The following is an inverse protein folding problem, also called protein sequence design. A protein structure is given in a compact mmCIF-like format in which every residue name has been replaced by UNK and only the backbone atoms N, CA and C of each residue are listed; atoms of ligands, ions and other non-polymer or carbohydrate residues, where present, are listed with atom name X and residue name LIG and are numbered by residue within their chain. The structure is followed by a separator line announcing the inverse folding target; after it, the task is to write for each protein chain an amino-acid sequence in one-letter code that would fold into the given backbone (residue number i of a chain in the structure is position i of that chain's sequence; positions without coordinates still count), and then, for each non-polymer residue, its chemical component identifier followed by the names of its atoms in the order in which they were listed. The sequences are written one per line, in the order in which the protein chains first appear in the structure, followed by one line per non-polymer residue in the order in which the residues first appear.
data_IF_656191112285
#
_entry.id   IF_656191112285
#
_cell.length_a   1.000
_cell.length_b   1.000
_cell.length_c   1.000
_cell.angle_alpha   90.00
_cell.angle_beta   90.00
_cell.angle_gamma   90.00
#
_symmetry.space_group_name_H-M   'P 1'
#
loop_
_entity.id
_entity.type
_entity.pdbx_description
1 polymer ?
#
# COMPACT_ATOMS: atom_id res chain seq x y z
N UNK A 1 3.42 -30.55 18.10
CA UNK A 1 2.37 -29.98 17.38
C UNK A 1 1.59 -28.65 17.59
N UNK A 2 2.39 -27.37 16.70
CA UNK A 2 1.82 -26.01 17.07
C UNK A 2 0.79 -26.11 16.36
N UNK A 3 -0.47 -25.69 16.62
CA UNK A 3 -1.70 -25.65 15.89
C UNK A 3 -1.80 -24.03 15.34
N UNK A 4 -1.70 -23.59 14.12
CA UNK A 4 -1.61 -22.29 13.79
C UNK A 4 -2.77 -21.66 14.09
N UNK A 5 -2.75 -20.05 14.71
CA UNK A 5 -3.79 -19.56 15.13
C UNK A 5 -4.38 -18.82 13.93
N UNK A 6 -5.72 -19.73 13.58
CA UNK A 6 -6.60 -19.26 12.81
C UNK A 6 -7.06 -17.73 13.01
N UNK A 7 -6.78 -17.13 12.69
CA UNK A 7 -7.16 -15.16 12.57
C UNK A 7 -7.84 -15.41 11.60
N UNK A 8 -9.45 -15.54 11.92
CA UNK A 8 -10.63 -15.15 11.42
C UNK A 8 -10.40 -14.33 10.81
N UNK A 9 -11.24 -13.55 10.06
CA UNK A 9 -11.50 -12.68 8.83
C UNK A 9 -13.31 -12.90 8.86
N UNK A 10 -13.76 -12.96 9.79
CA UNK A 10 -15.52 -12.78 10.12
C UNK A 10 -15.16 -11.58 10.43
N UNK A 11 -15.66 -10.97 9.16
CA UNK A 11 -16.62 -9.58 9.49
C UNK A 11 -15.89 -8.64 10.09
N UNK A 12 -15.36 -7.68 9.12
CA UNK A 12 -14.73 -6.30 9.74
C UNK A 12 -15.81 -6.04 9.78
N UNK A 13 -16.15 -5.90 10.99
CA UNK A 13 -16.94 -5.04 12.16
C UNK A 13 -15.67 -3.10 12.01
N UNK A 14 -16.78 -2.36 11.52
CA UNK A 14 -15.93 -0.86 11.43
C UNK A 14 -15.58 -0.55 12.55
N UNK A 15 -14.36 -1.12 13.55
CA UNK A 15 -13.97 -0.60 14.18
C UNK A 15 -13.19 1.00 14.35
N UNK A 16 -14.00 1.55 15.20
CA UNK A 16 -13.58 3.17 15.29
C UNK A 16 -12.14 3.81 15.92
N UNK A 17 -11.28 2.76 15.36
CA UNK A 17 -10.05 3.07 15.78
C UNK A 17 -8.52 2.83 14.83
N UNK A 18 -7.22 3.16 15.51
CA UNK A 18 -5.99 2.75 14.90
C UNK A 18 -5.74 1.71 15.11
N UNK A 19 -5.66 0.51 14.86
CA UNK A 19 -4.59 -0.71 14.75
C UNK A 19 -3.65 -0.87 14.31
N UNK A 20 -2.58 -1.95 14.16
CA UNK A 20 -1.70 -2.48 14.27
C UNK A 20 -1.05 -3.77 14.62
N UNK A 21 -0.66 -4.46 13.36
CA UNK A 21 -0.45 -6.41 13.46
C UNK A 21 1.31 -5.89 13.77
N UNK A 22 1.51 -6.66 14.96
CA UNK A 22 3.46 -6.99 14.61
C UNK A 22 3.39 -8.33 15.37
N UNK A 23 4.97 -9.02 14.66
CA UNK A 23 4.93 -10.10 15.03
C UNK A 23 5.34 -9.61 16.93
N UNK A 24 5.74 -11.27 17.77
CA UNK A 24 5.43 -11.34 19.11
C UNK A 24 6.76 -10.29 19.54
N UNK A 25 7.95 -10.83 19.07
CA UNK A 25 9.12 -9.81 19.16
C UNK A 25 9.08 -8.40 18.91
N UNK A 26 8.02 -7.82 18.41
CA UNK A 26 7.84 -6.36 17.88
C UNK A 26 9.15 -5.82 16.43
N UNK A 27 9.59 -7.09 15.96
CA UNK A 27 10.69 -6.64 15.01
C UNK A 27 9.93 -6.31 13.69
N UNK A 28 8.53 -6.82 13.37
CA UNK A 28 8.22 -6.42 11.94
C UNK A 28 6.93 -6.40 12.25
N UNK A 29 6.28 -5.10 11.54
CA UNK A 29 5.16 -4.72 11.26
C UNK A 29 4.41 -5.19 10.27
N UNK A 30 3.38 -6.18 10.27
CA UNK A 30 2.77 -6.66 8.95
C UNK A 30 1.51 -5.34 8.06
N UNK A 31 0.99 -4.79 9.18
CA UNK A 31 0.65 -3.95 8.52
C UNK A 31 0.15 -2.94 9.78
N UNK A 32 -0.69 -1.79 9.13
CA UNK A 32 -0.89 -0.91 10.11
C UNK A 32 -2.47 0.10 9.82
N UNK A 33 -3.32 0.13 10.24
CA UNK A 33 -4.87 0.99 10.13
C UNK A 33 -4.65 2.21 10.60
N UNK A 34 -5.28 2.98 10.15
CA UNK A 34 -5.94 4.23 10.69
C UNK A 34 -7.08 5.05 10.13
N UNK A 35 -8.44 4.96 11.06
CA UNK A 35 -9.66 5.72 10.88
C UNK A 35 -9.54 6.90 10.80
N UNK A 36 -9.79 7.90 9.98
CA UNK A 36 -9.90 8.82 9.77
C UNK A 36 -11.40 9.93 9.86
N UNK A 37 -12.15 8.87 9.80
CA UNK A 37 -13.66 9.61 10.78
C UNK A 37 -14.28 10.09 9.80
N UNK A 38 -13.74 11.01 8.59
CA UNK A 38 -14.73 11.66 7.45
C UNK A 38 -13.57 10.92 6.44
N UNK A 39 -14.78 11.12 5.21
CA UNK A 39 -14.68 10.59 3.54
C UNK A 39 -14.71 9.26 3.41
N UNK A 40 -15.07 8.53 2.19
CA UNK A 40 -15.20 6.84 1.91
C UNK A 40 -14.29 6.49 1.34
N UNK A 41 -14.11 5.04 1.58
CA UNK A 41 -14.01 4.02 1.50
C UNK A 41 -12.36 3.98 2.27
N UNK A 42 -11.20 2.94 1.95
CA UNK A 42 -9.93 3.03 2.43
C UNK A 42 -8.53 3.00 1.18
N UNK A 43 -7.76 3.78 1.27
CA UNK A 43 -6.69 4.02 0.82
C UNK A 43 -5.89 3.13 1.34
N UNK A 44 -5.41 1.88 0.87
CA UNK A 44 -4.29 1.32 0.95
C UNK A 44 -3.06 1.49 -0.02
N UNK A 45 -1.92 1.92 0.96
CA UNK A 45 -0.61 1.86 0.57
C UNK A 45 0.54 0.93 0.87
N UNK A 46 1.18 0.32 -0.22
CA UNK A 46 2.14 -0.19 0.09
C UNK A 46 3.57 0.51 0.00
N UNK A 47 3.95 0.16 0.79
CA UNK A 47 5.25 0.96 1.08
C UNK A 47 6.43 0.33 1.12
N UNK A 48 7.69 0.88 1.55
CA UNK A 48 8.55 -0.09 1.73
C UNK A 48 9.02 -1.21 2.72
N UNK A 49 9.40 -0.50 4.14
CA UNK A 49 8.89 -1.04 5.41
C UNK A 49 9.26 -0.01 5.81
N UNK A 50 8.34 -0.67 7.22
CA UNK A 50 7.80 -0.02 8.41
C UNK A 50 9.29 1.08 9.17
N UNK A 51 8.82 2.36 9.68
CA UNK A 51 9.61 2.67 10.31
C UNK A 51 9.16 2.23 12.12
N UNK A 52 9.05 3.45 12.78
CA UNK A 52 8.59 3.84 14.19
C UNK A 52 6.94 4.00 14.06
N UNK A 53 6.26 3.70 13.58
CA UNK A 53 4.73 3.90 13.64
C UNK A 53 4.33 2.52 14.50
N UNK A 54 3.63 3.03 15.25
CA UNK A 54 2.79 1.87 15.88
C UNK A 54 1.12 2.41 15.81
N UNK A 55 0.71 1.60 16.86
CA UNK A 55 -0.63 1.52 17.17
C UNK A 55 -1.42 3.23 17.66
N UNK A 56 -0.38 3.81 18.04
CA UNK A 56 -0.49 4.93 18.77
C UNK A 56 0.67 6.03 18.70
N UNK A 57 1.14 5.56 17.61
CA UNK A 57 2.25 6.79 17.02
C UNK A 57 2.69 6.99 15.64
N UNK A 58 2.39 8.39 15.38
CA UNK A 58 3.03 8.60 13.62
C UNK A 58 4.15 8.74 13.94
N UNK A 59 5.11 7.97 12.85
CA UNK A 59 6.34 8.61 12.40
C UNK A 59 5.80 9.76 11.10
N UNK A 60 6.78 10.45 10.62
CA UNK A 60 6.45 11.38 9.64
C UNK A 60 6.17 11.30 8.52
N UNK A 61 6.64 9.63 7.62
CA UNK A 61 5.47 8.91 6.95
C UNK A 61 4.76 8.47 6.81
N UNK A 62 3.89 8.26 7.64
CA UNK A 62 2.59 8.52 8.22
C UNK A 62 2.02 9.36 8.85
N UNK A 63 2.36 10.39 9.33
CA UNK A 63 1.41 11.47 9.10
C UNK A 63 1.02 12.43 7.55
N UNK A 64 2.58 11.87 6.89
CA UNK A 64 2.13 12.51 5.33
C UNK A 64 1.28 11.69 4.58
N UNK A 65 1.23 10.58 4.63
CA UNK A 65 0.25 9.38 4.16
C UNK A 65 -1.03 9.55 4.60
N UNK A 66 -1.43 10.14 6.05
CA UNK A 66 -2.49 10.76 6.46
C UNK A 66 -3.11 11.99 6.24
N UNK A 67 -2.26 12.95 5.79
CA UNK A 67 -2.28 14.26 5.45
C UNK A 67 -2.61 13.50 4.02
N UNK A 68 -2.61 13.23 2.98
CA UNK A 68 -2.87 12.73 1.36
C UNK A 68 -3.77 11.93 1.96
N UNK A 69 -4.12 11.13 2.48
CA UNK A 69 -5.56 10.14 2.42
C UNK A 69 -7.20 11.37 2.75
N UNK A 70 -6.83 12.04 3.83
CA UNK A 70 -7.56 12.89 4.03
C UNK A 70 -7.93 13.67 2.46
N UNK A 71 -6.79 14.87 2.41
CA UNK A 71 -7.09 15.46 1.14
C UNK A 71 -7.21 14.74 0.02
N UNK A 72 -7.33 13.33 -0.03
CA UNK A 72 -8.32 12.59 -1.36
C UNK A 72 -9.42 12.52 -0.76
N UNK A 73 -10.16 12.69 -0.13
CA UNK A 73 -11.59 12.25 0.61
C UNK A 73 -11.41 10.78 1.40
N UNK A 74 -10.71 10.07 1.67
CA UNK A 74 -10.86 8.62 1.83
C UNK A 74 -10.83 8.65 3.68
N UNK A 75 -11.76 7.49 3.95
CA UNK A 75 -11.99 8.12 5.27
C UNK A 75 -10.79 6.81 6.17
N UNK A 76 -10.36 5.90 5.79
CA UNK A 76 -9.46 5.19 6.28
C UNK A 76 -8.17 4.75 5.33
N UNK A 77 -7.12 4.68 6.29
CA UNK A 77 -5.61 4.12 5.97
C UNK A 77 -5.01 2.83 6.05
N UNK A 78 -5.23 2.28 4.93
CA UNK A 78 -4.23 1.01 5.51
C UNK A 78 -2.91 0.31 4.53
N UNK A 79 -1.85 0.47 5.96
CA UNK A 79 -0.64 0.53 5.52
C UNK A 79 -0.06 -1.14 5.40
N UNK A 80 0.78 -1.63 4.28
CA UNK A 80 1.72 -2.42 4.27
C UNK A 80 2.68 -2.19 3.95
N UNK A 81 3.59 -2.86 3.77
CA UNK A 81 5.25 -2.61 3.03
C UNK A 81 5.69 -4.12 2.13
N UNK A 82 6.42 -3.41 1.08
CA UNK A 82 7.34 -4.25 0.84
C UNK A 82 7.58 -5.79 1.66
N UNK A 83 8.79 -5.30 2.61
CA UNK A 83 9.43 -5.49 3.94
C UNK A 83 8.88 -5.57 5.34
N UNK A 84 8.55 -6.57 5.96
CA UNK A 84 7.75 -6.17 6.89
C UNK A 84 8.71 -5.86 8.40
N UNK A 85 9.62 -5.97 8.32
CA UNK A 85 11.06 -5.47 9.27
C UNK A 85 10.66 -4.17 9.51
N UNK A 86 10.34 -4.24 10.72
CA UNK A 86 11.07 -2.54 11.35
C UNK A 86 12.42 -1.53 11.40
N UNK A 87 12.86 -0.87 10.55
CA UNK A 87 13.73 -0.36 10.55
C UNK A 87 14.17 1.02 9.88
N UNK A 88 14.53 1.80 10.92
CA UNK A 88 14.77 3.51 10.43
C UNK A 88 15.39 3.80 9.27
N UNK A 89 15.82 2.80 8.85
CA UNK A 89 16.61 3.28 7.30
C UNK A 89 16.46 2.24 6.14
N UNK A 90 16.54 2.39 5.34
CA UNK A 90 16.62 1.35 4.13
C UNK A 90 18.00 0.80 4.15
N UNK A 91 19.08 1.30 4.34
CA UNK A 91 20.57 1.25 4.93
C UNK A 91 20.77 -0.20 5.80
N UNK A 92 20.07 0.64 6.98
CA UNK A 92 20.01 -1.17 8.04
C UNK A 92 18.87 -2.01 7.85
N UNK A 93 18.19 -1.73 7.20
CA UNK A 93 17.56 -2.51 6.66
C UNK A 93 17.62 -4.05 5.71
N UNK A 94 18.58 -3.38 5.07
CA UNK A 94 19.60 -4.22 4.17
C UNK A 94 20.85 -5.47 5.03
N UNK A 95 20.55 -4.80 5.64
CA UNK A 95 21.69 -5.27 6.78
C UNK A 95 21.21 -6.73 7.81
N UNK A 96 20.31 -6.63 7.43
CA UNK A 96 19.27 -7.96 8.54
C UNK A 96 19.02 -8.89 7.61
N UNK A 97 19.25 -10.08 8.13
CA UNK A 97 18.94 -11.45 7.76
C UNK A 97 17.93 -11.75 7.08
N UNK A 98 16.98 -11.53 7.72
CA UNK A 98 15.33 -11.52 6.90
C UNK A 98 14.29 -10.06 7.09
N UNK A 99 14.61 -9.47 5.70
CA UNK A 99 13.94 -7.96 5.93
C UNK A 99 12.45 -8.08 5.25
N UNK A 100 11.98 -9.80 4.82
CA UNK A 100 10.72 -9.82 4.60
C UNK A 100 10.14 -10.25 5.67
N UNK A 101 10.64 -10.91 6.52
CA UNK A 101 9.66 -11.99 7.55
C UNK A 101 8.63 -12.62 7.26
N UNK A 102 8.70 -14.06 7.99
CA UNK A 102 8.04 -15.47 7.54
C UNK A 102 6.30 -14.83 7.27
N UNK A 103 5.86 -14.15 7.97
CA UNK A 103 4.04 -14.06 7.39
C UNK A 103 3.79 -13.19 6.45
N UNK A 104 4.85 -12.17 5.93
CA UNK A 104 4.33 -10.84 5.01
C UNK A 104 4.13 -11.19 3.47
N UNK A 105 4.52 -12.39 2.76
CA UNK A 105 3.82 -12.87 1.53
C UNK A 105 2.42 -13.15 1.56
N UNK A 106 2.12 -14.11 2.67
CA UNK A 106 0.50 -14.41 3.12
C UNK A 106 -0.31 -13.14 3.44
N UNK A 107 0.38 -12.04 4.16
CA UNK A 107 -0.61 -11.11 4.79
C UNK A 107 -0.35 -9.91 3.40
N UNK A 108 0.35 -10.14 2.76
CA UNK A 108 0.12 -9.12 1.37
C UNK A 108 -0.68 -9.79 0.52
N UNK A 109 -0.77 -10.83 0.31
CA UNK A 109 -1.69 -12.24 -0.70
C UNK A 109 -2.83 -11.23 -0.37
N UNK A 110 -3.65 -11.87 1.11
CA UNK A 110 -4.79 -12.21 1.38
C UNK A 110 -5.15 -9.84 1.44
N UNK A 111 -4.38 -9.28 1.83
CA UNK A 111 -5.06 -7.89 1.71
C UNK A 111 -5.31 -7.54 -0.04
N UNK A 112 -3.92 -7.89 -0.72
CA UNK A 112 -4.18 -7.77 -2.19
C UNK A 112 -5.42 -8.40 -2.63
N UNK A 113 -5.93 -9.63 -2.38
CA UNK A 113 -6.86 -10.16 -3.00
C UNK A 113 -8.09 -9.44 -2.76
N UNK A 114 -8.10 -9.14 -1.12
CA UNK A 114 -9.48 -8.44 -0.65
C UNK A 114 -9.49 -7.21 -1.29
N UNK A 115 -8.40 -6.42 -1.87
CA UNK A 115 -8.57 -5.18 -2.55
C UNK A 115 -8.98 -5.54 -3.80
N UNK A 116 -8.34 -6.60 -4.84
CA UNK A 116 -9.36 -6.99 -5.91
C UNK A 116 -10.52 -6.98 -5.99
N UNK A 117 -11.22 -7.29 -4.93
CA UNK A 117 -12.53 -7.76 -4.82
C UNK A 117 -13.82 -6.49 -4.41
N UNK A 118 -12.68 -5.63 -3.36
CA UNK A 118 -13.74 -4.65 -2.82
C UNK A 118 -13.86 -3.75 -3.30
N UNK A 119 -14.83 -2.70 -3.90
CA UNK A 119 -15.29 -1.00 -4.24
C UNK A 119 -14.95 -0.55 -3.45
N UNK A 120 -14.35 0.93 -3.69
CA UNK A 120 -13.74 2.22 -2.81
C UNK A 120 -12.74 1.67 -1.65
N UNK A 121 -11.98 0.38 -2.19
CA UNK A 121 -10.90 0.21 -1.99
C UNK A 121 -9.65 0.37 -2.97
N UNK A 122 -9.02 1.75 -3.06
CA UNK A 122 -8.00 1.53 -3.70
C UNK A 122 -6.36 1.71 -3.79
N UNK A 123 -5.37 1.18 -4.23
CA UNK A 123 -4.49 0.61 -3.99
C UNK A 123 -3.03 1.73 -4.94
N UNK A 124 -2.54 2.26 -3.38
CA UNK A 124 -1.17 3.60 -3.63
C UNK A 124 0.09 2.54 -3.94
N UNK A 125 0.87 2.79 -4.63
CA UNK A 125 2.08 1.99 -4.46
C UNK A 125 3.39 2.91 -4.21
N UNK A 126 3.95 3.23 -3.24
CA UNK A 126 4.92 4.30 -2.99
C UNK A 126 6.35 4.02 -1.93
N UNK A 127 6.92 2.84 -2.32
CA UNK A 127 7.82 2.44 -1.93
C UNK A 127 9.29 2.96 -2.74
N UNK A 128 9.36 3.94 -3.35
CA UNK A 128 10.95 4.53 -3.76
C UNK A 128 11.57 3.53 -4.16
N UNK A 129 12.47 4.23 -4.49
CA UNK A 129 13.86 3.38 -5.54
C UNK A 129 14.25 2.61 -4.65
N UNK A 130 14.45 2.39 -3.21
CA UNK A 130 14.81 1.18 -2.54
C UNK A 130 13.85 -0.22 -3.07
N UNK A 131 12.72 0.22 -3.57
CA UNK A 131 11.80 -1.10 -3.80
C UNK A 131 12.64 -2.34 -4.64
N UNK A 132 13.35 -1.59 -5.63
CA UNK A 132 13.72 -2.95 -6.56
C UNK A 132 14.73 -3.99 -6.09
N UNK A 133 15.23 -3.37 -4.54
CA UNK A 133 15.93 -4.41 -4.20
C UNK A 133 15.92 -5.36 -3.64
N UNK A 134 16.67 -6.61 -4.16
CA UNK A 134 16.28 -8.63 -3.76
C UNK A 134 14.89 -8.48 -5.16
N UNK A 135 14.69 -7.89 -5.93
CA UNK A 135 13.62 -8.03 -6.57
C UNK A 135 11.78 -8.28 -6.08
N UNK A 136 11.89 -7.19 -4.97
CA UNK A 136 10.91 -7.93 -4.04
C UNK A 136 9.78 -6.74 -4.88
N UNK A 137 10.01 -5.97 -5.18
CA UNK A 137 8.78 -4.86 -5.70
C UNK A 137 8.15 -5.63 -7.08
N UNK A 138 9.77 -6.20 -8.13
CA UNK A 138 8.92 -7.36 -9.05
C UNK A 138 7.96 -8.07 -8.77
N UNK A 139 8.60 -9.18 -7.43
CA UNK A 139 7.85 -10.37 -7.22
C UNK A 139 6.34 -9.64 -6.55
N UNK A 140 6.07 -8.44 -5.92
CA UNK A 140 4.93 -8.27 -5.25
C UNK A 140 4.24 -7.40 -6.44
N UNK A 141 4.71 -6.66 -7.58
CA UNK A 141 3.92 -6.45 -8.76
C UNK A 141 3.38 -7.64 -9.69
N UNK A 142 4.26 -8.51 -9.60
CA UNK A 142 3.56 -9.84 -10.39
C UNK A 142 2.26 -10.87 -9.25
N UNK A 143 2.70 -10.41 -8.61
CA UNK A 143 1.29 -10.75 -7.29
C UNK A 143 -0.13 -9.74 -7.88
N UNK A 144 0.18 -8.44 -7.65
CA UNK A 144 -0.73 -7.38 -8.10
C UNK A 144 -1.29 -7.98 -9.92
N UNK A 145 -0.31 -8.14 -10.58
CA UNK A 145 -0.69 -8.38 -12.20
C UNK A 145 -1.80 -9.85 -12.24
N UNK A 146 -1.75 -11.11 -11.25
CA UNK A 146 -2.24 -11.70 -11.30
C UNK A 146 -3.48 -11.76 -10.77
N UNK A 147 -3.94 -10.67 -10.27
CA UNK A 147 -5.38 -9.88 -9.21
C UNK A 147 -5.96 -9.07 -10.03
N UNK A 148 -5.32 -8.57 -11.50
CA UNK A 148 -5.87 -7.21 -12.36
C UNK A 148 -6.82 -7.61 -12.81
N UNK A 149 -6.97 -8.95 -13.47
CA UNK A 149 -8.62 -9.18 -13.89
C UNK A 149 -9.52 -9.38 -13.63
N UNK A 150 -9.53 -9.67 -11.83
CA UNK A 150 -10.60 -10.05 -11.02
C UNK A 150 -10.66 -8.54 -10.97
N UNK A 151 -9.63 -7.85 -10.47
CA UNK A 151 -9.93 -6.28 -10.10
C UNK A 151 -10.85 -5.60 -11.16
N UNK A 152 -10.71 -5.58 -12.15
CA UNK A 152 -11.44 -5.00 -13.31
C UNK A 152 -13.02 -5.39 -13.49
N UNK A 153 -12.93 -7.22 -13.31
CA UNK A 153 -14.60 -7.69 -13.01
C UNK A 153 -15.12 -6.86 -12.14
N UNK A 154 -14.62 -6.88 -10.93
CA UNK A 154 -15.54 -6.56 -9.49
C UNK A 154 -14.88 -4.93 -9.18
N UNK A 155 -14.17 -4.06 -10.38
CA UNK A 155 -14.39 -2.30 -9.58
C UNK A 155 -13.80 -1.77 -11.17
N UNK A 156 -14.46 -2.29 -12.49
CA UNK A 156 -14.27 -1.61 -13.17
C UNK A 156 -13.87 -0.02 -13.09
N UNK A 157 -14.38 0.54 -12.36
CA UNK A 157 -14.16 2.56 -11.99
C UNK A 157 -12.86 2.74 -11.93
N UNK A 158 -12.23 1.52 -11.12
CA UNK A 158 -11.22 1.87 -10.48
C UNK A 158 -9.98 0.56 -10.35
N UNK A 159 -9.70 0.29 -11.79
CA UNK A 159 -9.37 -1.26 -12.12
C UNK A 159 -7.52 -0.95 -11.91
N UNK A 160 -6.97 -0.23 -11.44
CA UNK A 160 -5.66 0.11 -11.75
C UNK A 160 -5.42 0.76 -10.22
N UNK A 161 -3.94 -0.02 -9.94
CA UNK A 161 -2.80 0.78 -8.81
C UNK A 161 -2.53 1.62 -8.89
N UNK A 162 -2.26 2.55 -8.10
CA UNK A 162 -1.93 4.01 -8.16
C UNK A 162 -0.51 4.39 -7.79
N UNK A 163 -0.03 5.86 -7.75
CA UNK A 163 1.31 5.96 -7.47
C UNK A 163 1.35 7.65 -7.59
N UNK A 164 2.38 8.53 -6.61
CA UNK A 164 2.67 10.19 -7.28
C UNK A 164 3.36 10.49 -8.63
N UNK A 165 3.43 9.03 -8.80
CA UNK A 165 4.90 9.07 -10.12
C UNK A 165 5.80 8.62 -10.15
N UNK A 166 6.74 8.53 -11.25
CA UNK A 166 7.85 7.71 -10.80
C UNK A 166 9.00 8.32 -10.60
N UNK A 167 10.50 7.74 -9.96
CA UNK A 167 11.20 8.03 -10.07
C UNK A 167 11.96 7.82 -11.18
N UNK A 168 13.49 8.10 -11.56
CA UNK A 168 14.20 8.30 -12.62
C UNK A 168 14.01 7.09 -12.67
N UNK A 169 14.39 5.68 -11.76
CA UNK A 169 14.24 4.25 -11.94
C UNK A 169 13.07 3.83 -12.48
N UNK A 170 11.94 4.45 -12.57
CA UNK A 170 11.03 4.28 -12.48
C UNK A 170 10.36 3.70 -11.78
N UNK A 171 10.58 3.44 -10.36
CA UNK A 171 9.76 2.87 -8.96
C UNK A 171 8.84 4.20 -8.62
N UNK A 172 7.70 3.47 -8.08
CA UNK A 172 6.93 4.54 -7.38
C UNK A 172 7.41 5.51 -6.63
N UNK A 173 6.95 6.38 -6.70
CA UNK A 173 7.64 7.66 -5.73
C UNK A 173 7.20 7.70 -4.47
N UNK A 174 8.23 7.53 -3.01
CA UNK A 174 7.94 7.69 -2.10
C UNK A 174 6.95 8.76 -1.36
N UNK A 175 6.01 8.74 -0.61
CA UNK A 175 4.98 10.19 -0.20
C UNK A 175 6.02 11.47 0.44
N UNK A 176 7.55 11.18 1.09
CA UNK A 176 7.88 12.11 1.87
C UNK A 176 8.63 12.71 0.54
N UNK A 177 8.90 12.31 -0.45
CA UNK A 177 9.42 13.31 -1.49
C UNK A 177 8.33 13.78 -2.84
N UNK A 178 7.13 13.65 -2.63
CA UNK A 178 5.94 14.43 -3.23
C UNK A 178 5.89 15.66 -2.52
N UNK A 179 5.41 16.28 -3.59
CA UNK A 179 4.87 18.11 -3.12
C UNK A 179 3.49 18.02 -2.53
N UNK A 180 3.00 18.32 -1.75
CA UNK A 180 1.89 18.55 -1.06
C UNK A 180 0.78 18.52 -1.90
N UNK A 181 0.62 19.20 -2.74
CA UNK A 181 -0.10 19.07 -3.89
C UNK A 181 -0.65 17.57 -4.90
N UNK A 182 0.51 17.12 -4.41
CA UNK A 182 0.70 15.87 -5.69
C UNK A 182 -0.84 15.08 -5.49
N UNK A 183 -1.64 14.70 -6.91
CA UNK A 183 -2.37 13.57 -7.37
C UNK A 183 -1.71 12.41 -7.32
N UNK A 184 -2.90 11.34 -6.95
CA UNK A 184 -2.84 9.88 -7.40
C UNK A 184 -2.68 9.78 -9.27
N UNK A 185 -2.23 8.95 -9.80
CA UNK A 185 -2.38 8.70 -10.95
C UNK A 185 -1.97 7.33 -11.25
N UNK A 186 -2.71 6.67 -12.46
CA UNK A 186 -2.08 5.01 -12.36
C UNK A 186 -1.09 4.52 -12.50
N UNK A 187 -0.48 3.45 -12.27
CA UNK A 187 0.31 2.77 -12.04
C UNK A 187 0.45 1.94 -13.29
N UNK A 188 0.92 1.87 -14.25
CA UNK A 188 1.03 1.10 -15.66
C UNK A 188 2.10 0.40 -15.96
N UNK A 189 2.82 -0.18 -15.06
CA UNK A 189 3.95 -0.68 -14.96
C UNK A 189 3.86 -2.24 -15.88
N UNK A 190 2.32 -2.61 -16.60
CA UNK A 190 2.64 -4.00 -16.50
C UNK A 190 1.43 -4.34 -17.89
N UNK A 191 1.39 -2.77 -18.67
CA UNK A 191 0.09 -2.62 -19.92
C UNK A 191 1.16 -1.96 -21.17
N UNK A 192 1.53 -2.79 -22.26
CA UNK A 192 2.69 -2.01 -22.59
C UNK A 192 1.58 -1.00 -23.85
N UNK A 193 0.47 -1.24 -23.61
CA UNK A 193 -0.59 -0.29 -24.72
C UNK A 193 -1.39 0.95 -23.85
N UNK A 194 -1.23 0.39 -22.74
CA UNK A 194 -1.69 2.26 -21.56
C UNK A 194 -0.25 2.65 -21.43
N UNK A 195 1.11 2.41 -21.79
CA UNK A 195 1.56 3.10 -21.86
C UNK A 195 2.09 3.77 -23.08
N UNK A 196 1.74 3.61 -23.79
CA UNK A 196 1.91 4.34 -25.22
C UNK A 196 0.80 5.14 -25.61
N UNK A 197 -0.16 4.90 -24.67
CA UNK A 197 -1.38 5.98 -24.81
C UNK A 197 -1.84 6.41 -23.38
N UNK A 198 -1.29 7.28 -22.94
CA UNK A 198 -1.52 8.02 -21.72
C UNK A 198 -2.90 8.14 -21.85
N UNK A 199 -3.97 7.52 -21.23
CA UNK A 199 -5.37 8.15 -21.05
C UNK A 199 -5.63 9.39 -20.52
N UNK A 200 -6.09 10.37 -21.07
CA UNK A 200 -6.32 11.98 -21.29
C UNK A 200 -6.20 12.49 -19.76
N UNK A 201 -5.45 13.57 -19.29
CA UNK A 201 -5.31 13.88 -18.41
C UNK A 201 -7.02 14.12 -17.73
N UNK A 202 -6.81 13.48 -16.33
CA UNK A 202 -8.03 13.66 -15.60
C UNK A 202 -8.72 14.60 -14.88
N UNK A 203 -8.39 15.64 -15.93
CA UNK A 203 -9.46 16.99 -15.81
C UNK A 203 -10.63 16.60 -16.44
N UNK A 204 -11.19 15.62 -16.82
CA UNK A 204 -12.33 15.15 -17.19
C UNK A 204 -13.45 14.39 -16.22
N UNK A 205 -13.37 14.53 -14.83
CA UNK A 205 -13.85 13.36 -14.60
C UNK A 205 -14.31 13.62 -13.02
N UNK A 206 -14.31 15.35 -12.81
CA UNK A 206 -14.18 16.29 -11.85
C UNK A 206 -14.91 17.62 -12.34
N UNK A 207 -16.48 17.51 -12.56
CA UNK A 207 -16.81 18.88 -12.71
C UNK A 207 -16.82 19.42 -11.42
N UNK A 208 -16.44 21.01 -11.76
CA UNK A 208 -16.18 22.13 -10.46
C UNK A 208 -17.63 22.12 -9.91
#
# INVERSE_FOLDING_TARGET
MVTPANASLSSVAVSSGSEASLSSDGCYRWWLRRCLGTGEGCLFFLGLNPSRADAQRDDPTLRRLIGFTRQWGYRELLVLNLFARMSPSPAALLRVKDPIGAQNDVILHRWLTHWSRTPGMDLWCGWGVNGARRDRAQMVLDAIQRLLPERRRCVPDSPHPLMLGPTASGQPRHPLYAPRNACLRPFLWADPELIRHPVGTLTDVFPT
#
